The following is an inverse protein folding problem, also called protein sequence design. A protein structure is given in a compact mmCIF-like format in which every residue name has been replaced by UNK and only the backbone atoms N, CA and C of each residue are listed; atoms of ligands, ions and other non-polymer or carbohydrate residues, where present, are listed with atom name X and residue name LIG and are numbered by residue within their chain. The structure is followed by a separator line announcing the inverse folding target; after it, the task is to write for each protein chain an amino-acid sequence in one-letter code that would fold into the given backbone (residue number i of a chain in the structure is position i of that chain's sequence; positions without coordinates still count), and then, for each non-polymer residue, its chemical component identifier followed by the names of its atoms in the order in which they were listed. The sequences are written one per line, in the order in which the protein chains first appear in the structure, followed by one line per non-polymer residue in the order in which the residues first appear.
data_IF_540294552025
#
_entry.id   IF_540294552025
#
_cell.length_a   1.000
_cell.length_b   1.000
_cell.length_c   1.000
_cell.angle_alpha   90.00
_cell.angle_beta   90.00
_cell.angle_gamma   90.00
#
_symmetry.space_group_name_H-M   'P 1'
#
loop_
_entity.id
_entity.type
_entity.pdbx_description
1 polymer ?
#
# COMPACT_ATOMS: atom_id res chain seq x y z
N UNK A 1 -4.10 4.42 18.43
CA UNK A 1 -4.35 4.51 16.85
C UNK A 1 -5.93 4.48 16.96
N UNK A 2 -6.61 3.63 17.39
CA UNK A 2 -7.91 3.85 17.50
C UNK A 2 -8.96 4.72 17.83
N UNK A 3 -8.33 5.55 19.15
CA UNK A 3 -9.13 6.80 19.56
C UNK A 3 -8.58 7.83 18.91
N UNK A 4 -7.10 7.96 18.12
CA UNK A 4 -7.30 9.08 16.95
C UNK A 4 -7.88 8.69 15.97
N UNK A 5 -8.14 7.88 15.19
CA UNK A 5 -9.19 7.90 14.23
C UNK A 5 -10.86 7.91 15.04
N UNK A 6 -11.25 7.78 16.20
CA UNK A 6 -12.48 8.12 16.89
C UNK A 6 -12.68 9.86 16.45
N UNK A 7 -11.98 10.39 17.14
CA UNK A 7 -11.95 12.09 17.31
C UNK A 7 -11.36 12.77 15.67
N UNK A 8 -10.68 12.39 14.98
CA UNK A 8 -10.32 12.36 13.90
C UNK A 8 -11.00 12.79 12.56
N UNK A 9 -11.91 11.63 12.31
CA UNK A 9 -12.64 10.85 11.32
C UNK A 9 -13.63 11.66 11.01
N UNK A 10 -13.29 12.04 9.21
CA UNK A 10 -14.24 12.93 8.37
C UNK A 10 -15.09 11.92 7.05
N UNK A 11 -15.56 12.17 6.32
CA UNK A 11 -15.93 11.96 5.33
C UNK A 11 -14.95 11.77 4.07
N UNK A 12 -13.73 12.53 4.27
CA UNK A 12 -12.96 13.20 3.47
C UNK A 12 -11.19 12.49 3.23
N UNK A 13 -11.45 12.24 4.79
CA UNK A 13 -10.13 11.50 5.47
C UNK A 13 -9.86 11.91 7.26
N UNK A 14 -8.93 11.78 7.46
CA UNK A 14 -8.48 12.00 8.98
C UNK A 14 -8.01 13.43 9.32
N UNK A 15 -8.53 14.59 9.89
CA UNK A 15 -7.78 15.50 10.75
C UNK A 15 -6.56 15.20 11.40
N UNK A 16 -5.83 16.16 11.09
CA UNK A 16 -4.44 16.10 11.54
C UNK A 16 -4.57 17.40 12.45
N UNK A 17 -4.72 16.82 13.75
CA UNK A 17 -5.33 17.88 15.13
C UNK A 17 -4.14 18.09 15.74
N UNK A 18 -3.41 19.38 15.71
CA UNK A 18 -2.80 20.34 16.01
C UNK A 18 -2.63 20.52 17.70
N UNK A 19 -3.61 20.15 18.21
CA UNK A 19 -3.51 20.04 19.51
C UNK A 19 -4.17 21.78 20.29
N UNK A 20 -4.72 22.05 19.16
CA UNK A 20 -5.49 23.60 20.29
C UNK A 20 -6.62 23.64 20.46
N UNK A 21 -6.79 24.01 21.68
CA UNK A 21 -8.42 24.38 22.02
C UNK A 21 -8.79 25.45 22.46
N UNK A 22 -10.00 25.85 22.29
CA UNK A 22 -11.23 24.68 22.21
C UNK A 22 -11.50 24.38 20.39
N UNK A 23 -11.69 23.27 20.29
CA UNK A 23 -12.21 22.45 19.11
C UNK A 23 -13.42 23.27 18.55
N UNK A 24 -13.69 23.90 17.24
CA UNK A 24 -12.54 23.58 16.37
C UNK A 24 -11.32 24.85 16.45
N UNK A 25 -10.22 24.78 16.81
CA UNK A 25 -9.34 25.85 16.40
C UNK A 25 -9.10 26.78 15.53
N UNK A 26 -8.35 27.29 15.09
CA UNK A 26 -8.09 28.08 13.54
C UNK A 26 -8.19 27.27 12.62
N UNK A 27 -9.14 27.72 11.55
CA UNK A 27 -9.03 26.74 10.72
C UNK A 27 -8.65 25.55 9.74
N UNK A 28 -7.02 26.00 10.08
CA UNK A 28 -5.76 25.15 9.75
C UNK A 28 -6.01 24.04 10.42
N UNK A 29 -6.61 23.81 11.65
CA UNK A 29 -6.67 22.49 12.74
C UNK A 29 -7.94 21.79 12.04
N UNK A 30 -8.76 21.99 11.38
CA UNK A 30 -9.84 21.52 10.75
C UNK A 30 -9.62 21.11 9.28
N UNK A 31 -8.20 20.79 9.24
CA UNK A 31 -8.09 20.42 7.57
C UNK A 31 -7.49 18.82 7.68
N UNK A 32 -7.98 18.26 6.00
CA UNK A 32 -7.30 17.22 6.35
C UNK A 32 -5.93 16.84 5.49
N UNK A 33 -4.97 16.43 6.07
CA UNK A 33 -3.40 16.45 5.75
C UNK A 33 -3.39 15.59 4.77
N UNK A 34 -3.13 15.02 3.77
CA UNK A 34 -3.46 14.03 2.49
C UNK A 34 -2.36 13.56 2.72
N UNK A 35 -1.39 13.14 3.14
CA UNK A 35 -0.24 12.37 3.69
C UNK A 35 -1.12 11.44 4.87
N UNK A 36 -1.23 12.47 6.33
CA UNK A 36 -2.18 11.60 7.40
C UNK A 36 -2.53 10.19 7.22
N UNK A 37 -3.44 10.14 5.97
CA UNK A 37 -4.25 9.17 5.57
C UNK A 37 -3.48 7.83 4.92
N UNK A 38 -2.58 7.82 3.83
CA UNK A 38 -1.81 7.17 3.71
C UNK A 38 -0.95 6.51 4.63
N UNK A 39 0.31 7.05 5.50
CA UNK A 39 0.76 7.00 6.49
C UNK A 39 0.19 6.01 7.67
N UNK A 40 -1.17 6.24 7.82
CA UNK A 40 -1.83 5.77 9.47
C UNK A 40 -2.41 4.53 8.87
N UNK A 41 -2.53 4.01 7.27
CA UNK A 41 -2.93 2.96 7.21
C UNK A 41 -1.58 1.68 6.89
N UNK A 42 -0.52 2.55 6.38
CA UNK A 42 0.57 2.03 6.38
C UNK A 42 1.26 1.88 7.91
N UNK A 43 1.19 2.47 8.75
CA UNK A 43 1.54 2.02 10.20
C UNK A 43 0.78 0.80 10.58
N UNK A 44 -0.34 1.18 10.65
CA UNK A 44 -1.79 0.25 11.19
C UNK A 44 -1.55 -1.60 10.44
N UNK A 45 -1.24 -1.26 9.49
CA UNK A 45 -0.41 -2.56 8.54
C UNK A 45 0.77 -3.18 9.12
N UNK A 46 1.48 -2.34 9.74
CA UNK A 46 2.76 -3.12 10.17
C UNK A 46 2.60 -2.94 11.49
N UNK A 47 1.67 -2.71 12.20
CA UNK A 47 0.92 -3.33 13.75
C UNK A 47 0.08 -4.32 13.25
N UNK A 48 -0.44 -4.82 12.56
CA UNK A 48 -1.10 -6.04 12.32
C UNK A 48 -2.40 -5.88 12.85
N UNK A 49 -3.00 -4.52 12.08
CA UNK A 49 -4.52 -4.48 12.37
C UNK A 49 -4.53 -5.31 11.08
N UNK A 50 -6.07 -5.37 10.70
CA UNK A 50 -6.52 -6.22 9.74
C UNK A 50 -6.35 -5.00 7.93
N UNK A 51 -6.50 -5.46 7.37
CA UNK A 51 -5.62 -5.03 6.25
C UNK A 51 -6.88 -4.15 5.67
N UNK A 52 -8.14 -4.19 5.64
CA UNK A 52 -8.89 -3.77 4.95
C UNK A 52 -9.52 -2.47 5.89
N UNK A 53 -9.43 -2.69 7.40
CA UNK A 53 -9.59 -1.75 8.04
C UNK A 53 -8.70 -0.66 8.05
N UNK A 54 -7.60 -1.15 8.13
CA UNK A 54 -6.15 0.02 7.77
C UNK A 54 -6.09 0.48 6.62
N UNK A 55 -6.56 0.55 5.58
CA UNK A 55 -6.52 0.67 4.32
C UNK A 55 -7.70 1.54 3.89
N UNK A 56 -9.26 1.58 5.08
CA UNK A 56 -10.42 2.25 4.76
C UNK A 56 -10.02 3.90 4.99
N UNK A 57 -8.81 4.78 5.92
CA UNK A 57 -8.77 5.77 5.47
C UNK A 57 -8.33 6.08 4.55
N UNK A 58 -6.99 5.58 3.98
CA UNK A 58 -6.28 5.93 3.14
C UNK A 58 -7.39 5.86 1.67
N UNK A 59 -8.23 4.71 1.49
CA UNK A 59 -9.34 4.86 0.24
C UNK A 59 -9.93 5.96 0.41
N UNK A 60 -10.46 6.60 1.68
CA UNK A 60 -11.75 7.17 1.70
C UNK A 60 -11.31 8.69 1.46
N UNK A 61 -9.90 9.02 1.50
CA UNK A 61 -9.36 10.26 1.00
C UNK A 61 -9.17 9.86 -0.77
N UNK A 62 -8.57 8.99 -0.97
CA UNK A 62 -8.04 8.74 -2.62
C UNK A 62 -9.45 8.90 -3.57
N UNK A 63 -10.21 8.20 -3.42
CA UNK A 63 -11.70 7.54 -3.84
C UNK A 63 -13.08 9.15 -3.79
N UNK A 64 -12.60 10.17 -2.56
CA UNK A 64 -13.10 11.51 -2.51
C UNK A 64 -12.12 12.04 -4.06
N UNK A 65 -11.45 12.11 -4.16
CA UNK A 65 -10.10 12.69 -5.34
C UNK A 65 -10.72 12.00 -6.48
N UNK A 66 -10.51 10.92 -6.71
CA UNK A 66 -11.41 9.99 -7.59
C UNK A 66 -12.43 10.66 -7.81
N UNK A 67 -13.53 10.29 -7.20
CA UNK A 67 -14.99 10.53 -7.46
C UNK A 67 -15.50 11.53 -7.07
N UNK A 68 -15.41 12.46 -6.75
CA UNK A 68 -16.14 14.12 -6.39
C UNK A 68 -15.42 14.48 -6.56
N UNK A 69 -13.78 14.67 -6.62
CA UNK A 69 -13.03 16.44 -6.87
C UNK A 69 -12.68 15.87 -8.44
N UNK A 70 -12.54 14.99 -8.89
CA UNK A 70 -12.77 14.40 -10.47
C UNK A 70 -11.26 14.66 -10.74
N UNK A 71 -10.07 14.77 -10.13
CA UNK A 71 -8.50 15.39 -10.12
C UNK A 71 -7.82 15.02 -9.41
N UNK A 72 -7.29 13.45 -10.24
CA UNK A 72 -6.05 12.48 -9.86
C UNK A 72 -5.26 13.13 -9.69
N UNK A 73 -4.67 14.25 -10.80
CA UNK A 73 -3.59 14.20 -10.86
C UNK A 73 -2.84 15.92 -9.99
N UNK A 74 -4.21 16.81 -9.48
CA UNK A 74 -3.65 17.42 -8.66
C UNK A 74 -4.09 17.62 -7.22
N UNK A 75 -3.48 16.39 -6.95
CA UNK A 75 -3.73 16.27 -5.29
C UNK A 75 -2.66 17.49 -4.49
N UNK A 76 -3.53 17.39 -3.69
CA UNK A 76 -3.23 18.94 -2.20
C UNK A 76 -2.48 18.23 -1.70
N UNK A 77 -2.01 18.70 -0.82
CA UNK A 77 -1.12 18.56 0.56
C UNK A 77 -2.37 18.72 1.30
N UNK A 78 -3.06 19.55 1.10
CA UNK A 78 -4.20 19.67 2.79
C UNK A 78 -5.38 19.71 1.50
N UNK A 79 -6.38 19.62 1.96
CA UNK A 79 -7.85 19.53 1.75
C UNK A 79 -8.49 20.21 3.18
N UNK A 80 -9.68 21.21 2.94
CA UNK A 80 -10.73 21.32 3.85
C UNK A 80 -11.73 20.78 4.33
N UNK A 81 -11.69 20.30 5.44
CA UNK A 81 -12.03 19.69 6.21
C UNK A 81 -13.69 20.01 6.40
N UNK A 82 -14.53 19.72 7.76
CA UNK A 82 -16.03 20.19 8.06
C UNK A 82 -15.92 21.22 8.53
N UNK A 83 -16.65 22.27 8.15
CA UNK A 83 -16.32 23.62 8.37
C UNK A 83 -15.58 24.57 8.16
N UNK A 84 -14.92 24.57 7.03
CA UNK A 84 -13.95 25.33 6.38
C UNK A 84 -14.13 26.07 5.32
N UNK A 85 -15.29 25.71 5.50
CA UNK A 85 -15.78 26.58 3.99
C UNK A 85 -15.40 26.48 2.37
N UNK A 86 -14.32 25.65 2.81
CA UNK A 86 -14.00 24.52 1.50
C UNK A 86 -13.77 22.78 1.78
N UNK A 87 -15.28 22.63 2.01
CA UNK A 87 -15.03 21.06 2.73
C UNK A 87 -15.03 20.37 1.52
N UNK A 88 -13.80 19.69 1.98
CA UNK A 88 -13.72 18.31 1.20
C UNK A 88 -12.79 19.04 -0.10
N UNK A 89 -12.68 20.32 -0.45
CA UNK A 89 -11.90 21.32 -1.82
C UNK A 89 -10.42 21.25 -1.77
N UNK A 90 -9.78 21.15 -2.78
CA UNK A 90 -8.62 21.25 -2.32
C UNK A 90 -8.16 22.63 -1.94
N UNK A 91 -7.36 22.63 -1.14
CA UNK A 91 -7.39 24.00 0.25
C UNK A 91 -5.76 24.74 -0.47
N UNK A 92 -4.82 23.83 0.45
CA UNK A 92 -3.16 24.36 0.48
C UNK A 92 -1.95 23.17 -0.43
N UNK A 93 -1.55 23.84 -0.77
CA UNK A 93 -0.09 23.29 -1.87
C UNK A 93 -0.56 22.24 -3.10
N UNK A 94 -0.62 23.00 -4.02
CA UNK A 94 -1.12 22.38 -4.96
C UNK A 94 0.68 21.39 -5.46
N UNK A 95 0.24 20.42 -6.47
CA UNK A 95 1.58 19.49 -7.01
C UNK A 95 2.29 18.76 -6.30
N UNK A 96 2.16 19.04 -4.41
CA UNK A 96 2.91 18.75 -3.48
C UNK A 96 3.29 17.05 -3.06
N UNK A 97 4.22 16.69 -3.56
CA UNK A 97 4.94 15.11 -3.31
C UNK A 97 4.77 14.86 -2.55
N UNK A 98 4.05 14.84 -1.12
CA UNK A 98 3.29 14.50 -0.06
C UNK A 98 2.10 13.77 -0.52
N UNK A 99 1.55 13.44 -1.58
CA UNK A 99 0.92 11.99 -1.91
C UNK A 99 2.06 11.06 -2.16
N UNK A 100 3.12 11.23 -2.53
CA UNK A 100 3.69 9.87 -2.70
C UNK A 100 3.92 9.13 -1.47
N UNK A 101 3.67 9.51 -0.64
CA UNK A 101 2.92 8.84 0.80
C UNK A 101 2.37 7.70 0.59
N UNK A 102 1.28 7.20 -0.75
CA UNK A 102 0.68 6.64 -1.03
C UNK A 102 1.48 5.34 -0.98
N UNK A 103 2.49 5.33 -1.64
CA UNK A 103 3.27 4.23 -2.37
C UNK A 103 3.81 3.73 -1.00
N UNK A 104 4.20 3.70 0.07
CA UNK A 104 3.88 3.38 1.77
C UNK A 104 3.09 1.99 1.64
N UNK A 105 1.63 2.61 1.57
CA UNK A 105 0.39 1.59 1.68
C UNK A 105 1.19 0.37 0.58
N UNK A 106 1.57 0.80 -0.30
CA UNK A 106 1.88 -0.41 -1.58
C UNK A 106 2.68 -1.16 -1.44
N UNK A 107 3.98 -0.47 -0.80
CA UNK A 107 4.95 -1.80 -0.40
C UNK A 107 4.70 -2.28 1.44
N UNK A 108 3.48 -1.45 1.99
CA UNK A 108 3.13 -2.47 3.57
C UNK A 108 2.56 -3.59 2.64
N UNK A 109 1.38 -3.23 1.70
CA UNK A 109 0.58 -4.03 1.21
C UNK A 109 1.46 -5.69 1.03
N UNK A 110 2.16 -5.45 -0.31
CA UNK A 110 3.39 -6.14 -0.49
C UNK A 110 4.32 -6.93 0.30
N UNK A 111 4.75 -6.28 1.45
CA UNK A 111 5.91 -6.57 2.22
C UNK A 111 7.36 -6.86 1.58
N UNK A 112 7.39 -6.22 0.42
CA UNK A 112 8.56 -6.16 -0.33
C UNK A 112 9.54 -5.95 0.37
N UNK A 113 10.97 -6.68 0.46
CA UNK A 113 11.74 -6.65 1.09
C UNK A 113 12.80 -6.66 0.15
N UNK A 114 13.65 -5.64 -0.35
CA UNK A 114 15.05 -6.32 -1.24
C UNK A 114 16.23 -5.76 -1.03
N UNK A 115 16.96 -6.78 -0.79
CA UNK A 115 18.69 -6.74 -0.56
C UNK A 115 19.86 -6.58 -1.28
N UNK A 116 20.20 -6.00 -2.88
CA UNK A 116 20.63 -6.19 -3.61
C UNK A 116 21.84 -6.11 -3.73
N UNK A 117 22.22 -6.42 -2.33
CA UNK A 117 23.94 -6.63 -2.23
C UNK A 117 23.98 -8.33 -2.03
N UNK A 118 23.10 -9.22 -1.71
CA UNK A 118 22.54 -10.47 -1.04
C UNK A 118 21.85 -11.02 -2.36
N UNK A 119 21.83 -9.99 -3.55
CA UNK A 119 20.92 -11.01 -4.43
C UNK A 119 19.14 -11.36 -3.81
N UNK A 120 18.93 -10.83 -2.65
CA UNK A 120 18.11 -11.29 -2.47
C UNK A 120 16.31 -10.00 -2.85
N UNK A 121 15.43 -10.71 -2.81
CA UNK A 121 14.21 -10.18 -3.32
C UNK A 121 12.91 -11.33 -2.27
N UNK A 122 12.28 -10.50 -1.50
CA UNK A 122 11.21 -10.91 -0.96
C UNK A 122 9.87 -10.48 -0.44
N UNK A 123 8.72 -11.18 -0.35
CA UNK A 123 7.60 -10.24 -0.40
C UNK A 123 6.64 -11.13 0.83
N UNK A 124 6.23 -10.42 1.60
CA UNK A 124 5.27 -10.93 2.94
C UNK A 124 3.66 -10.31 2.72
N UNK A 125 3.34 -10.59 1.68
CA UNK A 125 1.78 -10.01 1.12
C UNK A 125 0.76 -10.54 2.33
N UNK A 126 -0.06 -8.83 2.87
CA UNK A 126 -0.51 -9.04 3.68
C UNK A 126 -2.64 -9.15 3.05
N UNK A 127 -2.29 -9.62 1.65
CA UNK A 127 -3.36 -9.97 0.80
C UNK A 127 -3.96 -11.73 0.76
N UNK A 128 -4.49 -11.80 0.84
CA UNK A 128 -5.04 -13.49 0.72
C UNK A 128 -4.63 -13.58 -0.80
N UNK A 129 -4.35 -14.72 -1.19
CA UNK A 129 -4.94 -15.02 -2.99
C UNK A 129 -6.18 -15.12 -3.27
N UNK A 130 -6.54 -14.85 -4.57
CA UNK A 130 -5.65 -14.51 -5.79
C UNK A 130 -5.20 -12.74 -5.45
N UNK A 131 -3.75 -12.27 -5.45
CA UNK A 131 -3.80 -11.12 -5.84
C UNK A 131 -2.66 -10.29 -6.73
N UNK A 132 -2.95 -8.99 -6.78
CA UNK A 132 -1.85 -8.95 -8.22
C UNK A 132 -0.60 -7.66 -7.17
N UNK A 133 0.14 -7.59 -7.30
CA UNK A 133 1.19 -6.48 -6.31
C UNK A 133 2.38 -5.74 -7.46
N UNK A 134 2.70 -4.98 -7.31
CA UNK A 134 3.85 -4.22 -8.30
C UNK A 134 4.81 -4.74 -7.48
N UNK A 135 6.01 -4.65 -8.68
CA UNK A 135 7.13 -5.14 -7.81
C UNK A 135 7.98 -3.58 -8.51
N UNK A 136 8.79 -3.02 -7.38
CA UNK A 136 8.90 -1.45 -7.22
C UNK A 136 10.23 -1.10 -6.75
N UNK A 137 11.04 -1.66 -7.83
CA UNK A 137 13.00 -1.55 -6.87
C UNK A 137 13.40 -0.21 -8.05
N UNK A 138 14.42 0.73 -7.63
CA UNK A 138 15.24 1.43 -8.70
C UNK A 138 15.90 0.82 -9.96
N UNK A 139 15.06 1.59 -11.02
CA UNK A 139 15.16 0.80 -12.22
C UNK A 139 14.84 -0.83 -12.66
N UNK A 140 14.04 -1.05 -11.84
CA UNK A 140 13.48 -2.52 -12.43
C UNK A 140 11.52 -2.34 -11.57
N UNK A 141 10.97 -2.53 -12.62
CA UNK A 141 9.29 -2.52 -12.85
C UNK A 141 8.65 -3.47 -12.97
N UNK A 142 7.41 -4.33 -12.42
CA UNK A 142 6.50 -5.48 -12.63
C UNK A 142 5.86 -5.85 -11.78
N UNK A 143 5.33 -7.11 -12.20
CA UNK A 143 4.39 -7.63 -11.29
C UNK A 143 4.78 -8.83 -10.40
N UNK A 144 4.51 -9.36 -9.02
CA UNK A 144 4.39 -10.53 -8.34
C UNK A 144 2.90 -10.88 -8.60
N UNK A 145 2.05 -11.63 -8.94
CA UNK A 145 0.74 -12.19 -8.98
C UNK A 145 1.13 -14.08 -8.34
N UNK A 146 -0.29 -14.31 -8.14
CA UNK A 146 -0.45 -15.32 -7.81
C UNK A 146 -1.91 -16.22 -7.98
N UNK A 147 -2.26 -17.68 -8.20
CA UNK A 147 -3.23 -18.15 -7.97
C UNK A 147 -3.42 -19.45 -7.20
N UNK A 148 -4.46 -19.46 -6.12
CA UNK A 148 -4.85 -20.66 -6.02
C UNK A 148 -5.28 -21.74 -6.46
N UNK A 149 -5.31 -23.40 -6.44
CA UNK A 149 -5.49 -24.29 -7.13
C UNK A 149 -5.23 -25.44 -6.04
N UNK A 150 -6.09 -26.90 -6.39
CA UNK A 150 -6.02 -28.26 -5.89
C UNK A 150 -5.31 -29.06 -6.57
N UNK A 151 -4.34 -29.97 -5.77
CA UNK A 151 -4.32 -31.05 -6.23
C UNK A 151 -4.36 -32.28 -5.48
N UNK A 152 -5.52 -33.06 -5.39
CA UNK A 152 -5.98 -34.34 -4.78
C UNK A 152 -7.03 -33.00 -3.89
N UNK A 153 -6.50 -33.48 -3.02
CA UNK A 153 -6.96 -33.23 -1.47
C UNK A 153 -5.97 -32.09 -0.63
N UNK A 154 -5.28 -31.81 -1.62
CA UNK A 154 -3.94 -30.77 -0.98
C UNK A 154 -4.18 -29.45 -1.68
N UNK A 155 -4.29 -27.94 -1.17
CA UNK A 155 -4.14 -26.87 -1.13
C UNK A 155 -3.18 -26.18 -2.13
N UNK A 156 -2.55 -25.68 -2.94
CA UNK A 156 -1.11 -24.89 -3.49
C UNK A 156 -1.63 -23.41 -3.29
N UNK A 157 -0.14 -22.99 -3.72
CA UNK A 157 -0.09 -21.70 -4.66
C UNK A 157 0.76 -21.63 -5.32
N UNK A 158 0.07 -21.05 -6.79
CA UNK A 158 1.29 -20.50 -7.66
C UNK A 158 1.80 -19.38 -7.87
N UNK A 159 3.06 -18.89 -7.57
CA UNK A 159 3.14 -17.55 -7.21
C UNK A 159 3.92 -17.29 -8.88
N UNK A 160 3.88 -15.95 -9.87
CA UNK A 160 4.76 -15.76 -10.83
C UNK A 160 5.02 -14.30 -10.72
N UNK A 161 6.05 -14.42 -11.07
CA UNK A 161 7.23 -12.70 -10.97
C UNK A 161 7.34 -12.50 -12.68
N UNK A 162 6.83 -11.05 -13.18
CA UNK A 162 7.13 -10.60 -14.18
C UNK A 162 7.21 -9.06 -14.22
N UNK A 163 8.68 -8.87 -15.25
CA UNK A 163 9.35 -8.07 -15.16
C UNK A 163 8.59 -6.86 -16.53
N UNK A 164 8.43 -5.74 -16.43
CA UNK A 164 7.98 -4.80 -17.87
C UNK A 164 9.13 -4.15 -18.03
N UNK A 165 9.90 -3.51 -16.99
CA UNK A 165 11.21 -2.87 -17.04
C UNK A 165 12.13 -3.26 -16.18
N UNK A 166 13.58 -3.43 -16.63
CA UNK A 166 14.87 -3.88 -15.84
C UNK A 166 15.12 -5.22 -16.23
N UNK A 167 15.83 -6.02 -14.95
CA UNK A 167 16.13 -7.19 -15.14
C UNK A 167 16.79 -7.46 -13.17
N UNK A 168 16.63 -8.62 -12.75
CA UNK A 168 17.00 -9.08 -11.80
C UNK A 168 17.89 -10.24 -11.61
N UNK A 169 19.28 -10.65 -11.01
CA UNK A 169 19.57 -11.35 -10.72
C UNK A 169 19.73 -12.11 -9.30
N UNK A 170 19.08 -13.33 -8.68
CA UNK A 170 19.08 -13.36 -7.53
C UNK A 170 19.44 -14.10 -7.11
N UNK A 171 19.79 -14.73 -5.91
CA UNK A 171 20.13 -15.71 -5.27
C UNK A 171 18.82 -16.65 -4.20
N UNK A 172 18.12 -15.44 -3.89
CA UNK A 172 17.25 -15.44 -3.06
C UNK A 172 16.14 -14.75 -3.33
N UNK A 173 14.61 -15.63 -3.53
CA UNK A 173 13.29 -14.91 -3.82
C UNK A 173 12.27 -15.95 -3.19
N UNK A 174 11.47 -15.22 -2.27
CA UNK A 174 10.42 -16.11 -1.75
C UNK A 174 8.81 -14.46 -1.73
N UNK A 175 7.71 -15.63 -1.62
CA UNK A 175 6.55 -14.90 -0.93
C UNK A 175 6.11 -15.59 0.36
N UNK A 176 5.78 -15.06 1.48
CA UNK A 176 5.88 -15.61 2.49
C UNK A 176 7.17 -16.38 2.93
N UNK A 177 6.48 -17.84 3.56
CA UNK A 177 7.42 -18.68 3.26
C UNK A 177 7.79 -20.10 2.15
N UNK A 178 7.07 -19.27 1.22
CA UNK A 178 7.49 -19.57 0.16
C UNK A 178 8.77 -19.44 -0.73
N UNK A 179 9.68 -20.33 -0.61
CA UNK A 179 10.85 -20.44 -1.13
C UNK A 179 10.96 -20.52 -2.54
N UNK A 180 11.36 -19.89 -3.72
CA UNK A 180 11.70 -20.25 -5.09
C UNK A 180 13.17 -21.22 -5.03
N UNK A 181 12.53 -22.30 -5.68
CA UNK A 181 13.49 -23.10 -5.49
C UNK A 181 15.18 -23.34 -5.99
N UNK A 182 15.33 -22.70 -7.25
CA UNK A 182 16.43 -22.39 -7.54
C UNK A 182 17.11 -21.08 -6.93
N UNK A 183 19.03 -21.52 -6.57
CA UNK A 183 19.53 -20.41 -6.02
C UNK A 183 20.22 -19.82 -7.09
N UNK A 184 19.55 -19.31 -8.18
CA UNK A 184 20.41 -18.60 -9.31
C UNK A 184 19.18 -18.14 -10.31
N UNK A 185 18.42 -17.32 -9.80
CA UNK A 185 17.40 -17.02 -10.29
C UNK A 185 17.61 -15.70 -11.63
N UNK A 186 17.23 -15.75 -12.80
CA UNK A 186 17.71 -14.47 -13.78
C UNK A 186 16.00 -14.10 -13.76
N UNK A 187 15.65 -13.14 -13.48
CA UNK A 187 14.80 -12.56 -14.15
C UNK A 187 14.49 -11.35 -15.14
N UNK A 188 13.94 -11.51 -16.21
CA UNK A 188 13.93 -10.48 -17.38
C UNK A 188 12.81 -10.41 -17.64
N UNK A 189 12.93 -9.13 -18.37
CA UNK A 189 11.51 -8.82 -19.10
C UNK A 189 10.76 -9.86 -20.05
N UNK A 190 9.61 -9.89 -20.18
CA UNK A 190 8.74 -10.70 -20.45
C UNK A 190 8.77 -11.87 -20.60
N UNK A 191 9.57 -12.39 -19.39
CA UNK A 191 9.72 -13.96 -18.91
C UNK A 191 8.91 -13.71 -17.88
N UNK A 192 7.86 -15.07 -17.45
CA UNK A 192 7.37 -15.65 -16.30
C UNK A 192 8.21 -16.37 -15.14
N UNK A 193 8.64 -16.05 -14.53
CA UNK A 193 9.55 -16.55 -13.12
C UNK A 193 8.59 -17.18 -11.96
N UNK A 194 8.38 -18.82 -12.20
CA UNK A 194 7.12 -19.35 -11.51
C UNK A 194 7.45 -20.49 -11.01
N UNK A 195 6.80 -20.02 -9.49
CA UNK A 195 7.03 -21.74 -8.40
C UNK A 195 5.69 -21.73 -7.70
N UNK A 196 6.13 -22.29 -6.68
CA UNK A 196 4.18 -23.13 -6.19
C UNK A 196 4.55 -23.74 -4.81
N UNK A 197 4.31 -23.43 -3.95
CA UNK A 197 4.17 -24.09 -2.71
C UNK A 197 2.57 -25.19 -2.26
N UNK A 198 2.69 -25.23 -1.18
CA UNK A 198 1.32 -25.31 0.07
C UNK A 198 1.19 -24.37 0.23
N UNK A 199 -0.15 -24.13 0.17
CA UNK A 199 -1.06 -23.09 0.75
C UNK A 199 -1.61 -23.39 2.02
N UNK A 200 -0.98 -22.91 3.24
CA UNK A 200 -1.74 -22.85 4.38
C UNK A 200 -2.47 -21.25 4.71
N UNK A 201 -3.94 -21.28 5.11
CA UNK A 201 -3.89 -20.28 5.37
C UNK A 201 -3.70 -19.29 6.55
N UNK A 202 -2.50 -18.12 6.32
CA UNK A 202 -2.33 -17.63 7.54
C UNK A 202 -3.03 -16.93 8.23
N UNK A 203 -3.83 -17.44 9.74
CA UNK A 203 -4.09 -17.01 10.53
C UNK A 203 -3.54 -15.74 11.23
N UNK A 204 -3.97 -14.31 10.47
CA UNK A 204 -3.84 -12.78 11.20
C UNK A 204 -4.94 -12.31 12.36
#
# INVERSE_FOLDING_TARGET
MKAELEHNDTPYGMIVVTGRYPYPGPPQDNAVWMMGNPNWATINMHLGEDVNQALQVGIKAIEHYRSVVNDEWNVVGIMGGLGYGADGMPYITSHYGYFMSSWHMVMALSGQKANMSEKSLTFDPKLDPPFVLPVLLPGVWGYLQNSRYQVGTDSKVSYSLVLHFGSLELSHLSVADCVHPDSSINVVIQQITSWSCPYTQTVN
#
